data_IF_679913820419
#
_entry.id   IF_679913820419
#
_cell.length_a   1.000
_cell.length_b   1.000
_cell.length_c   1.000
_cell.angle_alpha   90.00
_cell.angle_beta   90.00
_cell.angle_gamma   90.00
#
_symmetry.space_group_name_H-M   'P 1'
#
loop_
_entity.id
_entity.type
_entity.pdbx_description
1 polymer ?
#
# COMPACT_ATOMS: atom_id res chain seq x y z
N UNK A 1 -23.45 -14.62 5.62
CA UNK A 1 -23.39 -13.49 6.46
C UNK A 1 -21.65 -14.40 7.19
N UNK A 2 -20.84 -13.92 6.55
CA UNK A 2 -19.24 -13.86 6.92
C UNK A 2 -19.46 -12.78 8.15
N UNK A 3 -19.44 -13.12 9.58
CA UNK A 3 -19.30 -11.97 10.39
C UNK A 3 -17.86 -11.18 10.42
N UNK A 4 -18.27 -10.04 10.54
CA UNK A 4 -17.69 -8.97 10.89
C UNK A 4 -16.15 -9.70 12.11
N UNK A 5 -14.94 -9.29 11.31
CA UNK A 5 -14.11 -10.12 12.15
C UNK A 5 -13.32 -8.71 12.92
N UNK A 6 -13.12 -9.02 13.89
CA UNK A 6 -13.01 -7.69 15.28
C UNK A 6 -11.44 -7.66 15.06
N UNK A 7 -10.46 -7.45 14.56
CA UNK A 7 -9.00 -7.11 14.67
C UNK A 7 -8.63 -6.64 16.18
N UNK A 8 -9.19 -6.69 16.53
CA UNK A 8 -8.65 -6.12 18.30
C UNK A 8 -7.60 -6.64 19.17
N UNK A 9 -6.99 -8.09 18.88
CA UNK A 9 -5.95 -8.79 19.06
C UNK A 9 -4.76 -7.97 18.71
N UNK A 10 -4.84 -7.93 17.03
CA UNK A 10 -3.61 -7.17 16.74
C UNK A 10 -3.30 -5.83 17.06
N UNK A 11 -4.55 -4.93 17.24
CA UNK A 11 -4.50 -3.67 17.31
C UNK A 11 -3.73 -3.80 19.01
N UNK A 12 -3.96 -4.80 20.02
CA UNK A 12 -3.16 -4.42 21.34
C UNK A 12 -1.66 -4.88 21.20
N UNK A 13 -1.31 -5.60 20.34
CA UNK A 13 0.57 -5.93 20.22
C UNK A 13 0.91 -4.63 19.24
N UNK A 14 0.11 -3.96 18.33
CA UNK A 14 0.81 -2.91 17.43
C UNK A 14 1.05 -2.04 18.31
N UNK A 15 -0.49 -1.62 19.66
CA UNK A 15 -0.32 -0.81 20.35
C UNK A 15 1.12 -0.92 21.54
N UNK A 16 1.45 -1.76 21.88
CA UNK A 16 2.18 -2.67 22.51
C UNK A 16 3.36 -2.26 22.34
N UNK A 17 3.65 -2.49 21.23
CA UNK A 17 5.28 -2.27 19.98
C UNK A 17 5.50 -0.58 19.81
N UNK A 18 4.48 -0.04 20.39
CA UNK A 18 4.52 1.33 19.92
C UNK A 18 5.42 2.20 21.55
N UNK A 19 4.20 1.88 22.38
CA UNK A 19 4.42 1.41 23.79
C UNK A 19 5.83 1.27 24.52
N UNK A 20 6.03 0.44 23.74
CA UNK A 20 7.46 -0.81 24.83
C UNK A 20 8.83 0.27 24.09
N UNK A 21 8.72 0.52 22.78
CA UNK A 21 9.88 1.19 22.07
C UNK A 21 9.95 2.60 22.89
N UNK A 22 9.17 2.84 23.80
CA UNK A 22 9.70 4.23 24.35
C UNK A 22 10.10 3.82 26.15
N UNK A 23 9.85 2.56 26.48
CA UNK A 23 10.42 2.16 28.01
C UNK A 23 11.67 1.30 27.83
N UNK A 24 12.46 0.63 26.71
CA UNK A 24 13.50 -0.08 27.13
C UNK A 24 15.00 0.83 26.37
N UNK A 25 15.35 1.66 27.07
CA UNK A 25 16.25 2.33 27.37
C UNK A 25 16.80 2.00 28.59
N UNK A 26 17.36 0.65 29.44
CA UNK A 26 18.27 0.51 30.49
C UNK A 26 17.62 -0.62 30.72
N UNK A 27 18.58 -1.81 30.63
CA UNK A 27 19.21 -2.64 31.49
C UNK A 27 20.10 -3.88 30.80
N UNK A 28 21.21 -4.00 30.57
CA UNK A 28 21.72 -5.23 30.55
C UNK A 28 22.17 -6.16 31.58
N UNK A 29 22.17 -7.12 31.61
CA UNK A 29 22.75 -8.03 32.29
C UNK A 29 23.44 -9.19 31.92
N UNK A 30 24.41 -9.42 31.40
CA UNK A 30 25.04 -10.67 31.02
C UNK A 30 24.86 -12.33 31.88
N UNK A 31 25.13 -13.05 31.21
CA UNK A 31 24.98 -14.55 31.24
C UNK A 31 25.54 -15.86 30.40
N UNK A 32 26.87 -15.74 31.14
CA UNK A 32 27.37 -16.84 30.07
C UNK A 32 26.52 -17.94 30.85
N UNK A 33 26.32 -19.75 29.82
CA UNK A 33 26.81 -20.78 30.24
C UNK A 33 26.84 -21.65 28.91
N UNK A 34 28.45 -22.41 29.50
CA UNK A 34 28.58 -23.28 27.93
C UNK A 34 27.74 -24.58 28.37
N UNK A 35 27.40 -25.79 27.24
CA UNK A 35 28.25 -26.87 27.40
C UNK A 35 27.68 -27.62 26.11
N UNK A 36 28.98 -28.05 24.92
CA UNK A 36 28.25 -29.48 23.92
C UNK A 36 28.43 -30.74 24.90
N UNK A 37 28.21 -31.90 24.36
CA UNK A 37 29.13 -32.46 24.46
C UNK A 37 28.54 -33.52 22.52
N UNK A 38 29.50 -34.00 22.14
CA UNK A 38 29.72 -34.67 20.86
C UNK A 38 28.98 -36.29 20.30
N UNK A 39 29.19 -36.05 19.11
CA UNK A 39 29.45 -37.46 18.42
C UNK A 39 28.39 -38.94 18.41
N UNK A 40 27.87 -39.00 17.35
CA UNK A 40 27.32 -39.96 16.97
C UNK A 40 27.29 -40.62 14.95
N UNK A 41 28.38 -41.21 14.27
CA UNK A 41 28.00 -41.19 13.00
C UNK A 41 27.19 -42.47 13.36
N UNK A 42 26.37 -42.85 12.44
CA UNK A 42 25.59 -44.19 11.88
C UNK A 42 25.61 -44.00 10.58
N UNK A 43 26.16 -44.89 9.49
CA UNK A 43 26.05 -44.90 8.25
C UNK A 43 25.06 -46.52 8.19
N UNK A 44 23.93 -45.79 7.15
CA UNK A 44 23.48 -47.12 7.02
C UNK A 44 23.01 -47.07 5.25
N UNK A 45 23.30 -47.95 4.46
CA UNK A 45 23.08 -48.45 2.75
C UNK A 45 21.61 -47.82 2.35
N UNK A 46 22.27 -47.59 1.03
CA UNK A 46 21.09 -47.12 -0.25
C UNK A 46 20.47 -48.59 -0.70
N UNK A 47 19.30 -48.33 -0.51
CA UNK A 47 19.03 -49.13 -2.00
C UNK A 47 17.71 -48.79 -3.12
N UNK A 48 18.27 -48.40 -4.30
CA UNK A 48 17.79 -48.37 -5.15
C UNK A 48 16.25 -48.36 -5.61
N UNK A 49 15.59 -47.65 -6.20
CA UNK A 49 14.76 -47.57 -6.87
C UNK A 49 14.49 -46.50 -7.90
N UNK A 50 14.62 -46.56 -9.24
CA UNK A 50 14.60 -45.43 -10.47
C UNK A 50 13.94 -45.11 -10.99
N UNK A 51 12.91 -45.98 -10.81
CA UNK A 51 11.55 -45.81 -11.35
C UNK A 51 10.86 -44.94 -11.20
N UNK A 52 10.16 -45.09 -9.72
CA UNK A 52 9.48 -44.36 -8.62
C UNK A 52 9.57 -43.10 -8.96
N UNK A 53 10.96 -42.45 -8.98
CA UNK A 53 11.01 -41.27 -9.08
C UNK A 53 10.52 -40.56 -10.39
N UNK A 54 10.38 -41.04 -11.50
CA UNK A 54 10.71 -40.17 -12.56
C UNK A 54 8.84 -40.36 -13.01
N UNK A 55 7.91 -41.15 -12.44
CA UNK A 55 6.66 -40.43 -12.43
C UNK A 55 6.32 -39.93 -11.35
N UNK A 56 6.97 -39.84 -10.33
CA UNK A 56 6.71 -38.18 -9.19
C UNK A 56 7.17 -37.43 -10.04
N UNK A 57 7.81 -37.25 -10.07
CA UNK A 57 8.60 -35.69 -11.53
C UNK A 57 7.46 -35.54 -12.65
N UNK A 58 7.06 -36.63 -13.35
CA UNK A 58 6.19 -36.65 -14.59
C UNK A 58 4.87 -35.66 -13.67
N UNK A 59 4.11 -36.33 -12.61
CA UNK A 59 3.16 -35.93 -11.88
C UNK A 59 2.80 -34.77 -11.68
N UNK A 60 4.04 -34.57 -11.02
CA UNK A 60 4.21 -32.97 -10.24
C UNK A 60 4.72 -31.94 -11.68
N UNK A 61 4.83 -32.38 -12.71
CA UNK A 61 5.37 -31.27 -13.89
C UNK A 61 3.89 -31.12 -14.35
N UNK A 62 3.29 -32.35 -14.22
CA UNK A 62 1.81 -32.10 -15.40
C UNK A 62 0.91 -30.96 -14.18
N UNK A 63 0.47 -31.58 -12.72
CA UNK A 63 0.70 -30.77 -11.67
C UNK A 63 0.87 -29.22 -11.77
N UNK A 64 1.59 -28.93 -11.91
CA UNK A 64 2.77 -27.55 -12.19
C UNK A 64 1.66 -27.04 -13.67
N UNK A 65 1.78 -27.42 -14.68
CA UNK A 65 1.74 -27.11 -15.98
C UNK A 65 -0.12 -26.82 -16.06
N UNK A 66 -0.71 -27.75 -15.33
CA UNK A 66 -2.20 -27.66 -15.00
C UNK A 66 -2.46 -26.26 -13.88
N UNK A 67 -1.43 -26.49 -13.17
CA UNK A 67 -2.25 -25.07 -11.82
C UNK A 67 -1.80 -23.68 -12.91
N UNK A 68 -0.72 -23.56 -13.51
CA UNK A 68 -0.36 -22.78 -14.33
C UNK A 68 -0.99 -22.29 -15.65
N UNK A 69 -1.99 -23.31 -16.30
CA UNK A 69 -3.05 -23.14 -16.86
C UNK A 69 -4.13 -22.88 -16.35
N UNK A 70 -4.72 -22.73 -14.90
CA UNK A 70 -5.54 -23.05 -14.14
C UNK A 70 -5.56 -21.31 -14.04
N UNK A 71 -4.12 -20.88 -13.35
CA UNK A 71 -3.72 -19.03 -13.04
C UNK A 71 -4.17 -18.78 -14.31
N UNK A 72 -3.92 -19.10 -15.84
CA UNK A 72 -3.96 -18.09 -17.17
C UNK A 72 -5.66 -17.84 -16.74
N UNK A 73 -6.13 -18.61 -16.29
CA UNK A 73 -8.31 -17.84 -16.51
C UNK A 73 -8.29 -17.12 -15.42
N UNK A 74 -7.48 -16.98 -14.45
CA UNK A 74 -8.18 -16.09 -13.68
C UNK A 74 -7.91 -14.67 -13.78
N UNK A 75 -8.82 -13.70 -13.71
CA UNK A 75 -8.81 -12.31 -13.96
C UNK A 75 -8.65 -11.58 -12.60
N UNK A 76 -7.06 -11.44 -12.93
CA UNK A 76 -6.39 -10.37 -12.05
C UNK A 76 -6.64 -9.13 -11.79
N UNK A 77 -6.67 -8.18 -11.07
CA UNK A 77 -6.42 -6.71 -10.85
C UNK A 77 -5.53 -6.66 -10.18
N UNK A 78 -4.58 -5.23 -10.46
CA UNK A 78 -3.22 -5.04 -9.78
C UNK A 78 -3.95 -4.31 -8.33
N UNK A 79 -3.53 -4.53 -7.56
CA UNK A 79 -3.59 -3.88 -6.02
C UNK A 79 -2.54 -3.06 -5.78
N UNK A 80 -3.00 -1.90 -5.32
CA UNK A 80 -1.55 -0.78 -4.64
C UNK A 80 -1.84 -1.72 -3.12
N UNK A 81 -0.66 -1.45 -2.89
CA UNK A 81 -0.39 -2.23 -1.09
C UNK A 81 -0.12 -0.63 -0.06
N UNK A 82 -1.59 -0.08 0.13
CA UNK A 82 -2.17 0.80 0.93
C UNK A 82 -1.23 1.87 -0.07
N UNK A 83 -0.54 3.33 0.48
CA UNK A 83 -0.01 4.20 -0.72
C UNK A 83 1.12 3.61 -0.98
N UNK A 84 1.72 2.90 -0.69
CA UNK A 84 3.36 1.85 -1.32
C UNK A 84 3.72 1.96 -2.55
N UNK A 85 5.12 2.50 -2.90
CA UNK A 85 5.22 2.09 -4.24
C UNK A 85 5.10 0.77 -4.80
N UNK A 86 4.49 -0.26 -4.40
CA UNK A 86 4.30 -1.57 -4.42
C UNK A 86 2.98 -2.48 -4.59
N UNK A 87 3.20 -3.14 -5.50
CA UNK A 87 1.45 -3.75 -5.66
C UNK A 87 1.19 -5.13 -5.57
N UNK A 88 0.22 -5.98 -5.73
CA UNK A 88 0.20 -7.66 -6.00
C UNK A 88 -0.92 -7.35 -6.95
N UNK A 89 -0.97 -8.43 -7.69
CA UNK A 89 -1.63 -8.83 -8.46
C UNK A 89 -3.05 -9.59 -7.55
N UNK A 90 -4.49 -9.32 -7.57
CA UNK A 90 -5.34 -10.44 -7.15
C UNK A 90 -6.56 -10.83 -7.82
N UNK A 91 -7.10 -12.09 -7.36
CA UNK A 91 -8.47 -12.60 -8.26
C UNK A 91 -9.42 -11.30 -8.04
N UNK A 92 -10.04 -11.59 -8.97
CA UNK A 92 -11.24 -9.91 -9.52
C UNK A 92 -12.32 -10.56 -8.53
N UNK A 93 -12.58 -11.48 -7.67
CA UNK A 93 -13.23 -11.87 -6.34
C UNK A 93 -13.19 -11.28 -5.27
N UNK A 94 -11.63 -10.76 -5.15
CA UNK A 94 -11.88 -10.14 -3.31
C UNK A 94 -12.41 -8.96 -4.12
N UNK A 95 -12.71 -8.35 -2.67
CA UNK A 95 -13.61 -7.29 -2.36
C UNK A 95 -13.26 -6.09 -1.11
N UNK A 96 -12.75 -5.26 -1.14
CA UNK A 96 -12.26 -4.51 -0.04
C UNK A 96 -13.44 -4.54 0.89
N UNK A 97 -12.87 -4.58 2.48
CA UNK A 97 -14.13 -4.47 3.27
C UNK A 97 -13.82 -3.24 4.16
N UNK A 98 -15.09 -3.11 4.94
CA UNK A 98 -14.85 -1.63 5.69
C UNK A 98 -13.66 -2.21 7.09
N UNK A 99 -12.66 -1.44 7.09
CA UNK A 99 -11.79 -1.13 8.25
C UNK A 99 -12.44 0.20 8.89
N UNK A 100 -12.30 -0.50 10.26
CA UNK A 100 -12.74 0.80 11.72
C UNK A 100 -11.55 1.32 11.92
N UNK A 101 -12.28 2.52 12.71
CA UNK A 101 -11.54 3.81 13.62
C UNK A 101 -10.36 2.59 14.24
N UNK A 102 -10.64 1.72 15.08
CA UNK A 102 -9.74 1.55 16.04
C UNK A 102 -8.62 0.63 14.97
N UNK A 103 -8.54 -0.22 13.84
CA UNK A 103 -7.81 -0.90 12.79
C UNK A 103 -7.53 0.17 12.29
N UNK A 104 -7.50 1.38 11.84
CA UNK A 104 -7.11 2.29 11.05
C UNK A 104 -6.19 2.88 12.19
N UNK A 105 -6.45 3.09 13.73
CA UNK A 105 -5.09 3.56 14.44
C UNK A 105 -4.62 2.46 14.54
N UNK A 106 -4.59 1.21 14.62
CA UNK A 106 -3.12 0.11 14.21
C UNK A 106 -2.67 -0.05 13.02
N UNK A 107 -2.62 1.24 12.20
CA UNK A 107 -2.09 1.36 10.90
C UNK A 107 -2.63 0.33 9.81
N UNK A 108 -3.78 -0.19 10.58
CA UNK A 108 -4.12 -1.42 9.04
C UNK A 108 -4.89 -0.09 8.23
N UNK A 109 -4.48 -0.37 6.77
CA UNK A 109 -5.05 0.63 5.96
C UNK A 109 -5.97 -0.37 5.00
N UNK A 110 -5.96 -1.34 4.99
CA UNK A 110 -7.18 -2.10 3.63
C UNK A 110 -7.10 -3.58 4.22
N UNK A 111 -8.47 -4.18 4.53
CA UNK A 111 -9.26 -5.85 4.39
C UNK A 111 -9.66 -6.14 3.12
N UNK A 112 -9.12 -7.31 2.72
CA UNK A 112 -9.80 -7.92 1.40
C UNK A 112 -10.20 -9.54 1.95
N UNK A 113 -11.16 -9.67 1.20
CA UNK A 113 -11.65 -10.74 1.48
C UNK A 113 -12.26 -11.43 0.32
N UNK A 114 -12.39 -12.96 -0.02
CA UNK A 114 -13.27 -13.55 -1.18
C UNK A 114 -14.65 -14.67 -0.42
N UNK A 115 -15.58 -14.55 -1.07
CA UNK A 115 -16.64 -15.59 -0.98
C UNK A 115 -15.70 -16.61 -1.80
N UNK A 116 -15.07 -16.97 -2.33
CA UNK A 116 -14.47 -18.04 -3.10
C UNK A 116 -13.29 -18.27 -2.87
N UNK A 117 -12.43 -18.27 -1.78
CA UNK A 117 -11.48 -18.31 -1.05
C UNK A 117 -11.27 -18.39 0.19
N UNK A 118 -10.42 -19.47 0.71
CA UNK A 118 -10.06 -20.01 2.27
C UNK A 118 -9.14 -18.55 2.75
N UNK A 119 -8.80 -17.99 2.22
CA UNK A 119 -7.98 -16.81 2.85
C UNK A 119 -8.61 -15.19 2.40
N UNK A 120 -8.65 -14.80 3.84
CA UNK A 120 -8.50 -13.28 3.91
C UNK A 120 -6.88 -12.55 4.00
N UNK A 121 -6.80 -11.50 3.98
CA UNK A 121 -5.80 -10.89 4.20
C UNK A 121 -5.87 -8.95 4.07
N UNK A 122 -5.12 -8.77 5.18
CA UNK A 122 -5.09 -6.98 5.94
C UNK A 122 -3.42 -6.59 5.20
N UNK A 123 -3.99 -5.22 4.71
CA UNK A 123 -2.18 -4.61 4.27
C UNK A 123 -2.55 -3.35 6.34
N UNK A 124 -1.39 -3.48 6.55
CA UNK A 124 -1.04 -2.35 7.31
C UNK A 124 0.14 -1.48 6.71
N UNK A 125 0.20 -0.30 7.05
CA UNK A 125 1.23 0.83 6.49
C UNK A 125 1.70 1.18 7.49
N UNK A 126 3.08 1.60 8.06
CA UNK A 126 3.81 1.93 8.81
C UNK A 126 4.96 2.73 9.32
N UNK A 127 5.08 3.84 9.78
CA UNK A 127 6.82 4.41 9.74
C UNK A 127 7.71 3.35 10.32
N UNK A 128 8.64 3.91 9.67
CA UNK A 128 10.01 2.62 10.19
C UNK A 128 10.30 2.89 11.81
N UNK A 129 9.86 2.40 12.69
CA UNK A 129 10.94 2.44 14.05
C UNK A 129 11.90 3.08 14.55
N UNK A 130 13.00 2.43 13.32
CA UNK A 130 14.34 2.52 13.83
C UNK A 130 14.76 2.83 12.27
N UNK A 131 15.00 4.00 11.34
CA UNK A 131 15.52 3.84 10.09
C UNK A 131 17.00 3.02 9.49
N UNK A 132 17.68 2.62 10.75
CA UNK A 132 18.98 1.88 10.93
C UNK A 132 18.70 -0.19 10.99
N UNK A 133 17.77 -0.22 11.13
CA UNK A 133 17.39 -1.37 11.15
C UNK A 133 17.39 -2.21 10.52
N UNK A 134 17.54 -2.96 9.47
CA UNK A 134 17.97 -3.84 8.66
C UNK A 134 15.96 -4.35 8.29
N UNK A 135 15.81 -4.86 7.47
CA UNK A 135 14.23 -5.86 6.96
C UNK A 135 14.35 -7.03 7.68
N UNK A 136 15.56 -7.53 8.18
CA UNK A 136 15.90 -8.81 8.25
C UNK A 136 15.60 -8.63 10.22
N UNK A 137 16.40 -8.10 10.62
CA UNK A 137 16.34 -7.64 11.87
C UNK A 137 15.18 -7.15 12.52
N UNK A 138 14.18 -6.10 11.81
CA UNK A 138 12.29 -6.12 11.76
C UNK A 138 12.00 -7.03 11.61
N UNK A 139 11.56 -7.87 10.82
CA UNK A 139 10.92 -9.18 10.64
C UNK A 139 11.29 -9.89 11.94
N UNK A 140 12.77 -10.40 11.79
CA UNK A 140 13.10 -11.07 13.06
C UNK A 140 12.69 -10.82 14.66
N UNK A 141 12.71 -9.50 15.07
CA UNK A 141 11.78 -8.73 16.37
C UNK A 141 10.00 -8.76 16.02
N UNK A 142 9.59 -8.40 15.10
CA UNK A 142 8.03 -8.29 14.63
C UNK A 142 7.55 -9.98 14.69
N UNK A 143 7.76 -10.97 13.94
CA UNK A 143 7.76 -12.38 14.07
C UNK A 143 7.87 -12.61 15.69
N UNK A 144 9.13 -12.27 16.76
CA UNK A 144 9.15 -12.94 17.86
C UNK A 144 7.96 -12.15 18.88
N UNK A 145 7.63 -11.31 18.71
CA UNK A 145 6.53 -10.23 19.16
C UNK A 145 5.05 -10.88 18.89
N UNK A 146 5.06 -11.63 17.57
CA UNK A 146 3.47 -12.53 17.58
C UNK A 146 4.21 -14.64 17.52
N UNK A 147 5.30 -14.64 17.80
CA UNK A 147 5.62 -16.08 18.72
C UNK A 147 5.47 -16.67 16.93
N UNK A 148 6.17 -15.85 16.27
CA UNK A 148 6.40 -16.34 14.89
C UNK A 148 7.37 -17.20 14.81
N UNK A 149 7.34 -17.96 13.81
CA UNK A 149 8.27 -19.32 13.13
C UNK A 149 8.89 -18.90 11.37
N UNK A 150 9.32 -20.01 11.51
CA UNK A 150 10.20 -19.92 9.62
C UNK A 150 10.17 -18.20 9.56
N UNK A 151 10.84 -17.74 10.66
CA UNK A 151 11.31 -16.09 9.46
C UNK A 151 12.37 -16.19 8.64
N UNK A 152 12.17 -15.48 7.20
CA UNK A 152 13.18 -16.13 6.08
C UNK A 152 13.15 -14.32 5.55
N UNK A 153 13.99 -14.02 5.06
CA UNK A 153 14.49 -12.73 4.18
C UNK A 153 14.66 -13.16 2.69
N UNK A 154 13.98 -12.33 1.25
CA UNK A 154 14.34 -13.08 -0.07
C UNK A 154 13.69 -12.49 -0.34
N UNK A 155 14.16 -12.38 -1.82
CA UNK A 155 13.96 -11.20 -3.12
C UNK A 155 12.58 -11.83 -3.78
N UNK A 156 11.51 -11.42 -3.94
CA UNK A 156 10.86 -11.17 -5.66
C UNK A 156 11.14 -10.44 -6.18
N UNK A 157 10.66 -10.54 -7.02
CA UNK A 157 10.80 -9.65 -8.18
C UNK A 157 12.09 -8.45 -8.22
N UNK A 158 12.98 -8.68 -7.44
CA UNK A 158 14.05 -7.83 -7.23
C UNK A 158 13.59 -6.52 -5.92
N UNK A 159 12.57 -6.74 -5.37
CA UNK A 159 12.09 -6.60 -4.07
C UNK A 159 12.35 -7.63 -2.61
N UNK A 160 12.95 -6.87 -1.63
CA UNK A 160 13.80 -8.10 -0.87
C UNK A 160 12.12 -7.96 0.37
N UNK A 161 11.98 -8.94 0.97
CA UNK A 161 10.54 -9.21 1.70
C UNK A 161 11.07 -10.43 2.49
N UNK A 162 10.59 -9.72 3.59
CA UNK A 162 10.67 -10.15 4.91
C UNK A 162 9.15 -11.15 5.27
N UNK A 163 9.46 -12.20 5.55
CA UNK A 163 8.32 -13.16 6.13
C UNK A 163 8.61 -13.77 6.66
N UNK A 164 7.38 -14.57 7.86
CA UNK A 164 7.05 -14.95 9.41
C UNK A 164 5.87 -16.06 8.99
N UNK A 165 5.59 -17.04 10.02
CA UNK A 165 4.60 -17.47 9.98
C UNK A 165 3.82 -17.11 11.74
N UNK A 166 2.80 -17.49 12.02
CA UNK A 166 2.58 -17.12 12.99
C UNK A 166 1.23 -17.99 13.43
N UNK A 167 0.62 -18.02 14.58
CA UNK A 167 -0.44 -18.83 14.75
C UNK A 167 -1.66 -17.40 15.71
N UNK A 168 -2.69 -17.24 15.16
CA UNK A 168 -3.06 -15.89 16.09
C UNK A 168 -4.77 -16.44 15.77
N UNK A 169 -5.63 -16.07 16.96
CA UNK A 169 -6.65 -16.34 17.52
C UNK A 169 -7.55 -15.08 17.14
N UNK A 170 -9.11 -15.35 16.43
CA UNK A 170 -9.65 -14.51 16.28
C UNK A 170 -10.99 -15.20 16.39
N UNK A 171 -11.85 -14.61 17.31
CA UNK A 171 -13.38 -14.88 17.94
C UNK A 171 -12.96 -16.34 17.87
N UNK A 172 -12.38 -16.73 18.93
CA UNK A 172 -11.92 -17.97 19.69
C UNK A 172 -11.77 -19.00 18.36
N UNK A 173 -11.45 -18.85 17.25
CA UNK A 173 -10.91 -19.44 16.43
C UNK A 173 -9.42 -19.25 15.84
N UNK A 174 -8.97 -20.76 15.94
CA UNK A 174 -7.57 -20.84 15.82
C UNK A 174 -6.79 -20.14 13.99
N UNK A 175 -6.24 -19.49 13.68
CA UNK A 175 -5.96 -19.56 11.85
C UNK A 175 -3.84 -19.28 12.10
N UNK A 176 -4.07 -20.17 11.00
CA UNK A 176 -2.27 -20.30 10.73
C UNK A 176 -2.33 -18.83 9.69
N UNK A 177 -1.31 -18.09 10.43
CA UNK A 177 -0.78 -16.87 9.68
C UNK A 177 0.56 -16.26 8.98
N UNK A 178 0.34 -16.00 7.91
CA UNK A 178 1.69 -15.70 6.94
C UNK A 178 1.99 -14.36 6.63
N UNK A 179 2.79 -13.33 7.39
CA UNK A 179 3.11 -12.11 7.07
C UNK A 179 4.26 -11.98 6.56
N UNK A 180 3.72 -10.82 5.15
CA UNK A 180 4.77 -10.49 3.97
C UNK A 180 5.36 -8.71 4.50
N UNK A 181 6.36 -8.26 4.86
CA UNK A 181 6.49 -7.08 5.24
C UNK A 181 7.92 -7.28 4.17
N UNK A 182 8.11 -5.31 3.85
CA UNK A 182 8.05 -4.63 2.65
C UNK A 182 8.90 -3.28 3.16
N UNK A 183 10.14 -3.10 2.80
CA UNK A 183 10.44 -1.66 2.96
C UNK A 183 9.68 -0.42 1.86
N UNK A 184 9.29 0.29 2.49
CA UNK A 184 8.90 1.64 1.31
C UNK A 184 9.71 2.67 1.50
N UNK A 185 10.85 3.23 1.67
CA UNK A 185 11.35 4.67 2.03
C UNK A 185 11.25 4.26 3.51
N UNK A 186 10.48 5.52 4.16
CA UNK A 186 10.47 5.08 5.57
C UNK A 186 9.30 4.42 6.38
N UNK A 187 8.66 3.77 5.44
CA UNK A 187 7.84 3.10 6.00
C UNK A 187 7.86 1.65 5.91
N UNK A 188 7.44 0.79 6.79
CA UNK A 188 7.24 -0.57 6.15
C UNK A 188 5.57 -1.00 5.45
N UNK A 189 5.31 -2.00 4.56
CA UNK A 189 4.54 -2.35 4.35
C UNK A 189 4.28 -3.51 4.66
N UNK A 190 3.19 -4.09 5.44
CA UNK A 190 2.95 -5.87 5.66
C UNK A 190 1.73 -6.00 5.39
N UNK A 191 1.73 -7.51 4.50
CA UNK A 191 0.93 -8.12 3.98
C UNK A 191 0.28 -9.09 5.01
N UNK A 192 -1.01 -9.44 5.80
CA UNK A 192 -0.96 -10.28 6.64
C UNK A 192 -2.53 -11.32 6.15
N UNK A 193 -1.73 -12.47 6.25
CA UNK A 193 -2.73 -13.42 5.10
C UNK A 193 -3.28 -14.43 6.41
N UNK A 194 -4.39 -14.37 6.28
CA UNK A 194 -5.16 -15.44 7.02
C UNK A 194 -5.33 -16.23 6.44
N UNK A 195 -4.45 -17.76 6.90
CA UNK A 195 -4.89 -19.03 5.99
C UNK A 195 -6.04 -19.83 6.70
N UNK A 196 -6.66 -20.50 6.18
CA UNK A 196 -7.40 -21.13 6.24
C UNK A 196 -7.32 -22.77 5.32
N UNK A 197 -5.88 -23.27 5.85
CA UNK A 197 -6.07 -24.66 5.11
C UNK A 197 -4.83 -24.25 4.20
N UNK A 198 -4.63 -25.72 3.79
CA UNK A 198 -3.60 -25.86 2.63
C UNK A 198 -3.41 -24.97 1.22
N UNK A 199 -4.69 -24.98 1.01
CA UNK A 199 -5.04 -24.42 -0.58
C UNK A 199 -4.81 -22.95 0.07
N UNK A 200 -5.11 -22.36 1.22
CA UNK A 200 -4.82 -20.66 1.31
C UNK A 200 -3.57 -20.45 1.52
N UNK A 201 -2.53 -21.34 2.33
CA UNK A 201 -1.04 -21.03 1.72
C UNK A 201 -0.79 -20.60 0.48
N UNK A 202 -0.70 -21.95 -0.36
CA UNK A 202 -0.74 -21.51 -1.77
C UNK A 202 -0.90 -20.50 -2.72
N UNK A 203 -2.19 -19.97 -2.35
CA UNK A 203 -2.73 -18.63 -2.66
C UNK A 203 -2.18 -17.57 -2.32
N UNK A 204 -2.00 -17.71 -0.90
CA UNK A 204 -0.92 -16.20 -0.61
C UNK A 204 -0.01 -16.28 -1.12
N UNK A 205 1.03 -17.23 -1.15
CA UNK A 205 2.22 -17.70 -1.93
C UNK A 205 2.20 -17.19 -3.40
N UNK A 206 1.44 -17.28 -4.04
CA UNK A 206 0.82 -16.99 -5.38
C UNK A 206 0.72 -15.08 -5.49
N UNK A 207 0.12 -14.84 -5.02
CA UNK A 207 -0.21 -13.36 -4.74
C UNK A 207 0.82 -13.05 -4.20
N UNK A 208 1.62 -13.22 -3.65
CA UNK A 208 2.92 -12.97 -3.08
C UNK A 208 4.27 -12.74 -3.99
N UNK A 209 4.01 -13.88 -4.87
CA UNK A 209 5.01 -13.77 -5.96
C UNK A 209 4.51 -13.17 -7.17
N UNK A 210 3.45 -12.06 -6.81
CA UNK A 210 3.33 -11.03 -8.06
C UNK A 210 3.72 -9.73 -7.39
N UNK A 211 4.58 -9.74 -6.62
CA UNK A 211 4.73 -8.37 -6.31
C UNK A 211 6.13 -7.76 -6.98
N UNK A 212 5.12 -6.04 -7.04
CA UNK A 212 5.64 -5.67 -8.06
C UNK A 212 5.97 -4.34 -7.60
N UNK A 213 6.68 -3.53 -8.05
CA UNK A 213 6.66 -1.84 -7.95
C UNK A 213 5.15 -1.38 -8.99
N UNK A 214 4.70 -0.30 -8.03
CA UNK A 214 3.68 0.28 -9.12
C UNK A 214 4.53 0.99 -10.42
N UNK A 215 3.78 0.70 -11.01
CA UNK A 215 4.05 1.16 -12.37
C UNK A 215 3.56 2.89 -12.47
N UNK A 216 3.63 3.87 -12.84
CA UNK A 216 3.81 4.66 -13.30
C UNK A 216 3.60 5.77 -14.75
N UNK A 217 3.27 6.62 -14.86
CA UNK A 217 3.08 7.13 -16.11
C UNK A 217 3.07 8.97 -16.08
N UNK A 218 3.60 9.54 -16.34
CA UNK A 218 3.58 10.85 -16.92
C UNK A 218 1.87 11.64 -17.09
N UNK A 219 1.34 11.95 -16.39
CA UNK A 219 0.19 12.61 -16.61
C UNK A 219 0.64 14.05 -16.72
N UNK A 220 0.19 14.25 -18.20
CA UNK A 220 0.35 16.17 -18.57
C UNK A 220 -0.96 16.71 -17.86
N UNK A 221 -0.73 17.55 -17.33
CA UNK A 221 -1.83 19.14 -16.76
C UNK A 221 -2.10 19.69 -17.72
N UNK A 222 -3.40 19.66 -18.15
CA UNK A 222 -4.12 20.59 -18.95
C UNK A 222 -2.87 20.92 -20.73
N UNK A 223 -2.64 21.78 -20.46
CA UNK A 223 -2.44 22.13 -21.70
C UNK A 223 -0.99 23.12 -21.48
N UNK A 224 -0.41 23.07 -19.80
CA UNK A 224 0.63 23.94 -19.68
C UNK A 224 1.73 22.87 -19.27
N UNK A 225 2.88 23.42 -19.62
CA UNK A 225 4.16 22.53 -19.57
C UNK A 225 4.10 21.62 -17.88
N UNK A 226 3.72 21.50 -17.57
CA UNK A 226 3.74 20.51 -15.80
C UNK A 226 3.18 19.33 -16.86
N UNK A 227 3.79 18.25 -15.85
CA UNK A 227 3.19 16.97 -15.10
C UNK A 227 3.87 16.41 -13.92
N UNK A 228 2.82 15.59 -13.85
CA UNK A 228 3.17 14.40 -12.32
C UNK A 228 2.68 13.19 -12.71
N UNK A 229 4.21 12.58 -11.54
CA UNK A 229 3.65 10.56 -12.31
C UNK A 229 2.61 10.31 -11.35
N UNK A 230 1.73 9.63 -12.18
CA UNK A 230 0.45 8.64 -11.68
C UNK A 230 0.57 7.34 -11.39
N UNK A 231 -0.07 6.84 -10.26
CA UNK A 231 -0.05 5.03 -10.47
C UNK A 231 -1.10 4.72 -12.21
N UNK A 232 -0.25 3.55 -12.73
CA UNK A 232 -1.17 2.79 -13.78
C UNK A 232 -2.51 2.94 -13.21
N UNK A 233 -3.58 2.77 -13.83
CA UNK A 233 -5.09 2.54 -13.47
C UNK A 233 -5.41 3.97 -13.44
N UNK A 234 -4.57 5.11 -13.05
CA UNK A 234 -5.82 6.17 -13.48
C UNK A 234 -6.08 6.02 -14.49
N UNK A 235 -7.72 6.91 -14.74
CA UNK A 235 -8.19 7.21 -16.25
C UNK A 235 -8.95 8.37 -15.51
N UNK A 236 -9.19 9.36 -16.96
CA UNK A 236 -9.94 10.07 -17.32
C UNK A 236 -11.25 9.82 -17.35
N UNK A 237 -11.93 10.63 -16.18
CA UNK A 237 -13.60 10.70 -16.09
C UNK A 237 -14.47 11.15 -16.54
N UNK A 238 -15.50 10.92 -17.06
CA UNK A 238 -16.53 11.47 -18.10
C UNK A 238 -17.26 12.88 -17.03
N UNK A 239 -16.54 13.41 -17.43
CA UNK A 239 -16.96 14.79 -16.39
C UNK A 239 -18.03 15.48 -17.12
N UNK A 240 -18.99 16.12 -16.63
CA UNK A 240 -20.16 16.64 -17.70
C UNK A 240 -19.62 18.11 -17.79
N UNK A 241 -19.27 18.33 -19.38
CA UNK A 241 -18.74 19.65 -19.92
C UNK A 241 -19.22 21.21 -19.36
N UNK A 242 -20.40 20.86 -18.41
CA UNK A 242 -21.28 22.12 -18.06
C UNK A 242 -20.44 22.48 -16.38
N UNK A 243 -19.73 21.89 -15.75
CA UNK A 243 -18.80 22.12 -14.50
C UNK A 243 -17.62 22.91 -15.15
N UNK A 244 -17.06 21.72 -16.56
CA UNK A 244 -15.76 22.94 -16.90
C UNK A 244 -16.26 24.27 -17.20
N UNK A 245 -17.11 24.45 -17.81
CA UNK A 245 -18.02 25.91 -18.70
C UNK A 245 -17.34 26.97 -17.83
N UNK A 246 -17.73 26.92 -16.52
CA UNK A 246 -18.04 27.68 -15.32
C UNK A 246 -16.72 28.36 -15.01
N UNK A 247 -15.51 27.07 -14.63
CA UNK A 247 -14.07 27.12 -14.03
C UNK A 247 -13.20 27.37 -14.49
N UNK A 248 -13.36 27.55 -16.35
CA UNK A 248 -12.35 26.89 -17.12
C UNK A 248 -12.36 25.19 -17.63
N UNK A 249 -10.55 25.15 -17.84
CA UNK A 249 -11.07 23.52 -18.40
C UNK A 249 -11.08 22.94 -16.98
N UNK A 250 -11.98 21.74 -16.99
CA UNK A 250 -11.58 21.00 -15.96
C UNK A 250 -11.32 19.03 -16.22
N UNK A 251 -10.27 18.66 -15.71
CA UNK A 251 -10.02 17.02 -16.03
C UNK A 251 -10.30 16.19 -14.36
N UNK A 252 -11.52 15.51 -14.37
CA UNK A 252 -11.16 14.70 -13.18
C UNK A 252 -10.62 13.17 -13.28
N UNK A 253 -9.66 13.22 -12.59
CA UNK A 253 -9.01 11.59 -12.39
C UNK A 253 -9.15 10.66 -11.69
N UNK A 254 -9.54 9.55 -11.69
CA UNK A 254 -10.45 8.30 -10.49
C UNK A 254 -9.22 7.01 -11.02
N UNK A 255 -9.23 6.18 -9.55
CA UNK A 255 -8.63 4.84 -10.19
C UNK A 255 -9.84 3.98 -9.12
N UNK A 256 -10.37 2.82 -9.87
CA UNK A 256 -10.86 1.91 -9.38
C UNK A 256 -10.45 1.15 -7.85
N UNK A 257 -8.95 1.48 -7.86
CA UNK A 257 -8.16 0.74 -6.72
C UNK A 257 -7.18 1.45 -5.62
N UNK A 258 -7.58 2.44 -5.84
CA UNK A 258 -7.59 4.06 -4.96
C UNK A 258 -8.80 4.54 -4.53
N UNK A 259 -8.45 5.30 -3.16
CA UNK A 259 -9.59 6.18 -2.57
C UNK A 259 -9.36 7.34 -2.75
N UNK A 260 -8.31 7.52 -3.72
CA UNK A 260 -7.52 9.17 -4.33
C UNK A 260 -8.31 8.98 -5.61
N UNK A 261 -9.15 10.49 -5.26
CA UNK A 261 -9.53 10.58 -7.11
C UNK A 261 -9.13 12.42 -6.86
N UNK A 262 -8.98 12.80 -7.77
CA UNK A 262 -8.35 14.07 -8.18
C UNK A 262 -8.83 15.14 -9.56
N UNK A 263 -8.84 16.00 -9.45
CA UNK A 263 -9.08 17.52 -10.43
C UNK A 263 -8.50 18.21 -10.68
N UNK A 264 -7.90 18.54 -12.46
CA UNK A 264 -7.46 19.55 -12.08
C UNK A 264 -7.62 20.87 -13.20
N UNK A 265 -7.66 21.79 -12.86
CA UNK A 265 -8.84 23.09 -13.05
C UNK A 265 -7.18 23.89 -13.98
N UNK A 266 -7.63 24.77 -15.29
CA UNK A 266 -6.85 25.11 -16.13
C UNK A 266 -7.49 26.64 -16.24
N UNK A 267 -7.25 27.35 -16.06
CA UNK A 267 -7.87 29.46 -16.53
C UNK A 267 -6.87 30.18 -16.64
N UNK A 268 -7.47 31.05 -17.53
CA UNK A 268 -6.77 32.30 -17.89
C UNK A 268 -6.63 33.22 -16.46
N UNK A 269 -5.37 33.85 -16.29
CA UNK A 269 -4.79 35.11 -15.38
C UNK A 269 -5.74 36.05 -15.82
N UNK A 270 -6.16 36.88 -14.93
CA UNK A 270 -6.96 38.66 -15.15
C UNK A 270 -6.03 39.02 -14.56
N UNK A 271 -4.76 39.34 -14.40
CA UNK A 271 -4.03 40.15 -13.75
C UNK A 271 -3.58 40.25 -12.37
N UNK A 272 -3.90 39.02 -11.60
CA UNK A 272 -3.76 38.66 -10.24
C UNK A 272 -2.69 38.07 -9.98
N UNK A 273 -1.84 38.06 -8.95
CA UNK A 273 -0.73 37.22 -8.60
C UNK A 273 -1.23 35.81 -8.06
N UNK A 274 -0.33 34.74 -7.96
CA UNK A 274 -0.66 33.22 -7.59
C UNK A 274 -1.29 33.78 -5.90
N UNK A 275 -0.81 34.31 -5.12
CA UNK A 275 -0.91 34.69 -3.50
C UNK A 275 -2.01 35.09 -3.27
N UNK A 276 -2.44 36.47 -4.15
CA UNK A 276 -3.72 36.96 -4.22
C UNK A 276 -4.69 35.91 -4.38
N UNK A 277 -4.85 35.79 -5.40
CA UNK A 277 -5.84 34.85 -6.24
C UNK A 277 -6.31 33.28 -5.36
N UNK A 278 -4.95 32.62 -5.03
CA UNK A 278 -5.06 32.09 -3.62
C UNK A 278 -5.98 32.51 -2.29
N UNK A 279 -5.84 33.32 -1.77
CA UNK A 279 -6.47 33.81 -0.52
C UNK A 279 -7.82 34.04 -0.64
N UNK A 280 -8.03 34.55 -2.14
CA UNK A 280 -9.51 35.15 -2.88
C UNK A 280 -10.54 33.50 -2.86
N UNK A 281 -10.06 32.46 -3.53
CA UNK A 281 -10.04 31.22 -3.80
C UNK A 281 -10.44 30.67 -2.27
N UNK A 282 -9.44 30.57 -1.31
CA UNK A 282 -9.14 30.04 0.20
C UNK A 282 -10.80 30.57 0.55
N UNK A 283 -11.19 31.95 0.63
CA UNK A 283 -11.98 32.33 1.04
C UNK A 283 -13.46 31.87 0.66
N UNK A 284 -13.50 31.82 -0.04
CA UNK A 284 -14.44 31.05 -0.81
C UNK A 284 -14.85 29.95 -0.54
N UNK A 285 -14.34 28.99 -0.36
CA UNK A 285 -14.32 27.54 0.11
C UNK A 285 -13.99 27.64 1.40
N UNK A 286 -14.31 28.78 2.98
CA UNK A 286 -14.13 28.77 3.94
C UNK A 286 -12.58 28.28 4.53
N UNK A 287 -11.51 27.92 3.82
CA UNK A 287 -10.52 27.59 4.22
C UNK A 287 -9.81 28.21 5.22
N UNK A 288 -9.09 27.80 6.53
CA UNK A 288 -8.52 28.54 7.62
C UNK A 288 -7.55 29.46 7.03
N UNK A 289 -6.82 29.11 5.88
CA UNK A 289 -5.52 29.81 5.92
C UNK A 289 -4.70 29.10 4.53
N UNK A 290 -3.94 29.96 3.67
CA UNK A 290 -3.37 29.43 2.92
C UNK A 290 -2.00 29.47 3.27
N UNK A 291 -1.41 28.25 3.17
CA UNK A 291 0.29 27.91 2.81
C UNK A 291 0.76 27.81 1.59
N UNK A 292 2.14 27.79 1.61
CA UNK A 292 3.00 28.03 0.21
C UNK A 292 4.36 26.81 0.78
N UNK A 293 4.78 26.23 -0.77
CA UNK A 293 5.35 25.23 -0.71
C UNK A 293 6.21 25.47 -2.30
N UNK A 294 7.45 24.55 -2.18
CA UNK A 294 7.81 25.05 -3.68
C UNK A 294 8.26 23.32 -3.86
N UNK A 295 7.80 22.31 -4.87
CA UNK A 295 7.87 20.71 -5.24
C UNK A 295 8.35 21.22 -6.78
N UNK A 296 10.12 20.65 -6.54
CA UNK A 296 10.61 20.40 -7.75
C UNK A 296 10.91 21.67 -8.25
N UNK A 297 11.17 23.18 -8.22
CA UNK A 297 10.90 24.42 -8.57
C UNK A 297 9.38 24.83 -9.15
N UNK A 298 8.54 24.02 -8.45
CA UNK A 298 6.99 24.20 -8.98
C UNK A 298 6.62 25.53 -7.79
N UNK A 299 6.42 26.71 -7.71
CA UNK A 299 5.90 27.44 -6.74
C UNK A 299 4.29 26.97 -6.19
N UNK A 300 3.94 26.58 -4.86
CA UNK A 300 2.65 26.42 -4.81
C UNK A 300 1.85 27.06 -3.69
N UNK A 301 0.87 27.55 -4.08
CA UNK A 301 -0.07 28.06 -2.79
C UNK A 301 -0.64 27.06 -2.78
N UNK A 302 -1.22 27.15 -1.00
CA UNK A 302 -2.07 25.20 -0.87
C UNK A 302 -3.27 25.75 0.33
N UNK A 303 -4.22 25.33 0.13
CA UNK A 303 -5.23 25.13 1.34
C UNK A 303 -6.27 23.74 1.28
N UNK A 304 -6.79 23.83 2.18
CA UNK A 304 -7.67 22.78 2.60
C UNK A 304 -9.41 22.88 2.47
N UNK A 305 -10.39 22.49 1.96
CA UNK A 305 -11.50 22.75 2.36
C UNK A 305 -12.21 21.05 2.85
N UNK A 306 -13.29 21.95 2.96
CA UNK A 306 -14.58 20.46 3.23
C UNK A 306 -15.51 20.42 2.30
N UNK A 307 -15.90 19.46 1.31
CA UNK A 307 -16.62 19.93 0.29
C UNK A 307 -17.80 18.78 0.34
N UNK A 308 -18.61 18.97 -0.44
CA UNK A 308 -19.73 17.73 0.63
C UNK A 308 -20.35 17.30 -1.66
N UNK A 309 -20.34 15.81 -1.69
CA UNK A 309 -20.52 15.35 -2.98
C UNK A 309 -21.40 13.87 -3.10
N UNK A 310 -22.51 14.13 -3.10
CA UNK A 310 -23.36 12.93 -3.00
C UNK A 310 -23.30 12.52 -1.60
N UNK A 311 -24.34 13.92 -0.91
CA UNK A 311 -24.37 13.76 0.46
C UNK A 311 -23.76 13.64 1.62
N UNK A 312 -21.88 12.91 1.16
CA UNK A 312 -20.96 12.64 1.91
C UNK A 312 -19.97 14.00 1.67
N UNK A 313 -19.55 14.49 3.32
CA UNK A 313 -18.52 15.47 3.29
C UNK A 313 -16.89 14.96 3.07
N UNK A 314 -15.89 15.58 2.05
CA UNK A 314 -14.80 14.70 1.81
C UNK A 314 -13.57 16.10 1.83
N UNK A 315 -12.60 15.69 2.38
CA UNK A 315 -11.25 16.98 3.17
C UNK A 315 -11.14 16.92 1.51
N UNK A 316 -10.74 17.91 1.13
CA UNK A 316 -10.08 18.39 -0.01
C UNK A 316 -8.76 19.24 -0.30
N UNK A 317 -7.44 18.95 -0.82
CA UNK A 317 -6.62 19.61 -0.58
C UNK A 317 -6.37 20.19 -2.02
N UNK A 318 -6.51 21.55 -2.14
CA UNK A 318 -5.99 22.28 -3.52
C UNK A 318 -5.07 22.81 -3.29
N UNK A 319 -3.85 22.54 -3.97
CA UNK A 319 -2.59 23.20 -4.80
C UNK A 319 -2.91 24.01 -5.80
N UNK A 320 -2.37 25.13 -6.06
CA UNK A 320 -2.35 26.33 -7.26
C UNK A 320 -1.45 26.39 -7.59
N UNK A 321 -0.90 26.48 -8.34
CA UNK A 321 0.38 27.59 -9.10
C UNK A 321 -0.25 27.74 -10.46
N UNK A 322 1.22 28.59 -10.95
CA UNK A 322 0.84 29.16 -12.33
C UNK A 322 2.24 29.03 -13.77
N UNK A 323 1.63 29.24 -14.76
CA UNK A 323 2.56 29.66 -16.24
C UNK A 323 2.62 30.70 -16.32
N UNK A 324 3.14 31.82 -16.47
CA UNK A 324 2.78 33.33 -16.78
C UNK A 324 1.41 33.79 -17.09
N UNK A 325 0.76 32.88 -17.81
CA UNK A 325 -0.57 33.36 -18.25
C UNK A 325 -1.90 32.79 -17.87
N UNK A 326 -1.39 31.69 -17.30
CA UNK A 326 -2.46 30.82 -16.57
C UNK A 326 -2.39 30.35 -15.39
N UNK A 327 -3.50 30.03 -13.98
CA UNK A 327 -3.24 29.16 -13.61
C UNK A 327 -4.15 27.71 -13.70
N UNK A 328 -3.01 27.24 -12.64
CA UNK A 328 -3.35 25.47 -12.23
C UNK A 328 -3.68 25.58 -10.79
N UNK A 329 -5.65 24.38 -10.66
CA UNK A 329 -5.05 23.98 -9.68
C UNK A 329 -5.16 22.40 -9.77
N UNK A 330 -4.96 21.80 -8.83
CA UNK A 330 -4.81 19.88 -8.55
C UNK A 330 -5.62 20.35 -7.06
N UNK A 331 -6.87 19.91 -7.18
CA UNK A 331 -8.01 19.11 -5.71
C UNK A 331 -7.46 17.73 -5.96
N UNK A 332 -7.20 17.67 -4.57
CA UNK A 332 -7.02 15.47 -3.87
C UNK A 332 -8.21 15.74 -3.17
N UNK A 333 -9.28 14.58 -3.63
CA UNK A 333 -9.74 14.48 -2.61
C UNK A 333 -10.09 13.35 -1.55
N UNK A 334 -9.79 13.46 -0.70
CA UNK A 334 -9.29 12.86 0.61
C UNK A 334 -10.31 12.23 1.37
N UNK A 335 -10.15 10.41 1.17
CA UNK A 335 -10.76 9.41 1.54
C UNK A 335 -10.03 8.65 2.30
N UNK A 336 -9.62 9.39 3.67
CA UNK A 336 -8.93 8.54 4.36
C UNK A 336 -7.46 9.28 4.87
N UNK A 337 -6.30 8.62 5.57
CA UNK A 337 -5.20 9.07 5.68
C UNK A 337 -4.59 8.21 4.42
N UNK A 338 -4.90 6.95 3.68
CA UNK A 338 -3.87 6.23 2.18
C UNK A 338 -4.58 7.49 1.49
N UNK A 339 -5.67 8.21 1.29
CA UNK A 339 -5.59 9.09 0.32
C UNK A 339 -4.86 10.27 0.71
N UNK A 340 -4.64 10.66 1.35
CA UNK A 340 -3.44 11.80 1.51
C UNK A 340 -2.15 11.64 1.71
N UNK A 341 -1.92 10.30 1.66
CA UNK A 341 -0.60 9.65 1.31
C UNK A 341 0.12 9.51 0.10
N UNK A 342 -1.22 8.88 -0.68
CA UNK A 342 -1.12 8.84 -2.27
C UNK A 342 -0.96 10.22 -2.77
N UNK A 343 -1.89 11.12 -2.14
CA UNK A 343 -1.89 12.18 -2.32
C UNK A 343 -0.48 13.41 -2.77
N UNK A 344 -0.20 13.15 -1.53
CA UNK A 344 1.68 13.76 -1.29
C UNK A 344 2.28 13.16 -1.92
N UNK A 345 2.34 12.00 -2.41
CA UNK A 345 3.16 11.24 -3.53
C UNK A 345 3.28 11.56 -4.87
N UNK A 346 1.79 11.68 -4.87
CA UNK A 346 1.83 12.23 -6.60
C UNK A 346 1.96 13.60 -6.40
N UNK A 347 1.76 14.47 -5.37
CA UNK A 347 2.45 15.87 -5.48
C UNK A 347 3.94 16.12 -5.72
N UNK A 348 4.34 15.04 -4.87
CA UNK A 348 5.87 15.23 -4.84
C UNK A 348 6.58 15.03 -6.20
N UNK A 349 6.09 14.43 -7.18
CA UNK A 349 6.52 14.06 -8.55
C UNK A 349 6.13 15.75 -9.51
N UNK A 350 5.21 16.73 -9.22
CA UNK A 350 4.79 17.54 -9.78
C UNK A 350 6.28 18.10 -10.00
N UNK A 351 6.19 18.45 -11.76
CA UNK A 351 7.47 19.10 -12.64
C UNK A 351 6.91 19.86 -13.60
N UNK A 352 8.11 20.54 -14.42
CA UNK A 352 8.03 20.80 -15.08
C UNK A 352 8.29 20.38 -16.11
N UNK A 353 7.93 19.92 -17.79
CA UNK A 353 8.24 18.77 -18.54
C UNK A 353 9.48 19.47 -19.44
N UNK A 354 10.08 18.26 -19.66
CA UNK A 354 11.68 18.45 -20.44
C UNK A 354 12.09 19.69 -21.35
N UNK A 355 10.55 20.17 -22.20
CA UNK A 355 10.51 21.39 -23.26
C UNK A 355 11.40 22.29 -22.69
N UNK A 356 11.71 23.01 -21.64
CA UNK A 356 11.85 24.16 -21.04
C UNK A 356 13.58 24.30 -20.62
N UNK A 357 13.91 23.13 -20.63
CA UNK A 357 15.56 23.49 -20.58
C UNK A 357 16.56 23.65 -21.39
#
# INVERSE_FOLDING_TARGET
>A
MKNKRNNGLRMTCVLLMLLTLVFVGSAMAYADDENAPAAGQEVIETPQTSAEAEEASTEAEEASAAAAQAAARVDLIQLQLGSSNYSVSIPRSYRNGEVTIEEVQANQVAYYFSPDSAMDFDIYQFSRPNPEMSLEEFTKKTAADFNGSEVRTRMINGIEVGTYQSRESYDGIEYDVMSALIEDGDDYVEIVFWLDGETAEQEAAAILNTLSEVQTFDLHLGTLPFCMSVPEGYRLGDESETVAAKKGQTWYYYSDNSPLDFDVYQWKKEGDTLEKYAIEEAREYEAERVDYQTVNDVFLAYYYSYEEYDGQMYSVANYLFEDGQYFMKISFWLDGEIAVRQADRILSTLRYTDDRR
#
